data_IF_540916304525
#
_entry.id   IF_540916304525
#
_cell.length_a   1.000
_cell.length_b   1.000
_cell.length_c   1.000
_cell.angle_alpha   90.00
_cell.angle_beta   90.00
_cell.angle_gamma   90.00
#
_symmetry.space_group_name_H-M   'P 1'
#
loop_
_entity.id
_entity.type
_entity.pdbx_description
1 polymer ?
#
# COMPACT_ATOMS: atom_id res chain seq x y z
N UNK A 1 -19.10 -22.37 -12.64
CA UNK A 1 -18.04 -22.06 -11.99
C UNK A 1 -17.64 -20.95 -11.22
N UNK A 2 -17.01 -20.69 -10.49
CA UNK A 2 -16.78 -19.19 -10.29
C UNK A 2 -15.26 -18.94 -11.21
N UNK A 3 -15.09 -17.92 -11.76
CA UNK A 3 -14.23 -17.55 -12.47
C UNK A 3 -13.03 -16.97 -11.06
N UNK A 4 -11.77 -18.08 -11.87
CA UNK A 4 -10.42 -17.43 -11.17
C UNK A 4 -10.74 -15.85 -10.57
N UNK A 5 -9.48 -15.66 -9.81
CA UNK A 5 -9.63 -14.42 -8.95
C UNK A 5 -9.23 -13.79 -9.88
N UNK A 6 -8.02 -13.89 -10.26
CA UNK A 6 -6.93 -12.86 -11.22
C UNK A 6 -7.85 -12.61 -12.59
N UNK A 7 -9.06 -13.28 -13.07
CA UNK A 7 -9.71 -13.16 -14.87
C UNK A 7 -10.82 -11.83 -13.55
N UNK A 8 -10.86 -12.05 -12.41
CA UNK A 8 -12.30 -11.16 -12.02
C UNK A 8 -11.49 -9.94 -11.41
N UNK A 9 -10.48 -9.34 -11.28
CA UNK A 9 -9.37 -8.28 -11.38
C UNK A 9 -9.53 -7.63 -12.26
N UNK A 10 -9.43 -8.33 -13.48
CA UNK A 10 -9.74 -7.24 -14.67
C UNK A 10 -11.14 -5.95 -14.66
N UNK A 11 -12.19 -6.31 -13.76
CA UNK A 11 -13.10 -5.66 -13.64
C UNK A 11 -12.46 -5.15 -12.27
N UNK A 12 -12.06 -4.63 -11.62
CA UNK A 12 -11.78 -3.93 -10.59
C UNK A 12 -11.42 -2.20 -10.65
N UNK A 13 -12.13 -1.35 -10.15
CA UNK A 13 -12.35 -0.18 -10.20
C UNK A 13 -11.78 0.74 -8.73
N UNK A 14 -10.10 0.78 -8.99
CA UNK A 14 -9.77 1.80 -7.52
C UNK A 14 -10.23 3.07 -7.54
N UNK A 15 -10.66 3.95 -6.88
CA UNK A 15 -10.55 5.66 -6.39
C UNK A 15 -9.22 5.96 -6.75
N UNK A 16 -9.29 7.36 -7.21
CA UNK A 16 -7.92 7.75 -7.27
C UNK A 16 -7.16 7.63 -6.02
N UNK A 17 -8.23 8.18 -4.89
CA UNK A 17 -7.29 8.29 -3.42
C UNK A 17 -6.97 7.12 -3.24
N UNK A 18 -7.32 5.84 -3.43
CA UNK A 18 -6.50 4.67 -3.09
C UNK A 18 -5.45 4.58 -3.79
N UNK A 19 -5.53 4.75 -5.15
CA UNK A 19 -4.06 4.36 -6.09
C UNK A 19 -2.76 5.60 -5.44
N UNK A 20 -3.25 6.95 -4.66
CA UNK A 20 -2.17 7.72 -4.43
C UNK A 20 -1.55 6.95 -3.01
N UNK A 21 -2.58 6.53 -2.46
CA UNK A 21 -2.66 5.64 -0.88
C UNK A 21 -1.69 4.95 -0.88
N UNK A 22 -1.57 4.32 -2.16
CA UNK A 22 -0.95 2.59 -2.22
C UNK A 22 0.49 3.48 -2.73
N UNK A 23 0.48 4.40 -3.61
CA UNK A 23 1.89 5.15 -3.84
C UNK A 23 2.66 5.60 -2.65
N UNK A 24 1.66 6.55 -1.72
CA UNK A 24 2.38 6.51 -0.42
C UNK A 24 2.87 5.65 0.12
N UNK A 25 1.69 4.65 0.53
CA UNK A 25 2.18 3.08 1.42
C UNK A 25 3.71 2.78 0.53
N UNK A 26 3.78 2.47 -0.79
CA UNK A 26 5.18 2.39 -1.52
C UNK A 26 6.17 2.90 -1.18
N UNK A 27 5.78 4.13 -1.21
CA UNK A 27 7.14 5.31 -1.05
C UNK A 27 7.51 5.26 0.42
N UNK A 28 6.75 5.10 1.42
CA UNK A 28 6.81 5.07 3.04
C UNK A 28 7.39 3.76 3.36
N UNK A 29 7.66 2.56 2.55
CA UNK A 29 7.84 1.71 2.87
C UNK A 29 9.79 1.74 2.51
N UNK A 30 10.07 2.49 0.89
CA UNK A 30 10.95 2.36 0.09
C UNK A 30 11.90 2.85 0.92
N UNK A 31 11.01 3.85 1.92
CA UNK A 31 12.37 5.09 2.92
C UNK A 31 12.88 4.32 4.16
N UNK A 32 11.54 3.55 4.78
CA UNK A 32 11.67 2.58 5.74
C UNK A 32 13.14 1.50 5.36
N UNK A 33 13.15 0.99 4.03
CA UNK A 33 14.13 0.05 3.82
C UNK A 33 15.43 0.78 3.49
N UNK A 34 15.41 2.15 3.12
CA UNK A 34 16.41 2.91 3.12
C UNK A 34 17.08 3.24 4.38
N UNK A 35 16.53 3.41 5.03
CA UNK A 35 17.04 3.97 6.96
C UNK A 35 17.46 2.44 7.36
N UNK A 36 16.94 1.48 7.08
CA UNK A 36 17.54 0.29 7.88
C UNK A 36 18.93 -0.12 6.81
N UNK A 37 19.04 0.31 5.35
CA UNK A 37 20.10 0.26 5.12
C UNK A 37 21.51 0.56 5.11
N UNK A 38 21.25 2.50 4.99
CA UNK A 38 22.08 3.49 5.45
C UNK A 38 21.28 4.27 6.43
N UNK A 39 21.60 4.89 7.85
CA UNK A 39 20.96 5.24 8.88
C UNK A 39 20.74 6.84 8.47
N UNK A 40 20.92 7.17 7.61
CA UNK A 40 20.81 8.81 6.91
C UNK A 40 20.13 9.71 7.27
N UNK A 41 18.52 8.88 7.19
CA UNK A 41 17.68 9.85 7.41
C UNK A 41 16.85 10.46 8.70
N UNK A 42 16.86 11.11 9.26
CA UNK A 42 16.24 11.98 10.45
C UNK A 42 14.99 11.24 11.20
N UNK A 43 13.86 10.76 10.73
CA UNK A 43 12.62 9.90 10.93
C UNK A 43 13.62 8.86 11.62
N UNK A 44 12.68 7.82 12.48
CA UNK A 44 12.69 6.76 12.99
C UNK A 44 11.90 5.78 12.07
N UNK A 45 12.95 4.68 12.08
CA UNK A 45 12.30 3.61 10.79
C UNK A 45 10.36 2.99 11.20
N UNK A 46 9.97 3.07 12.95
CA UNK A 46 8.84 2.82 12.97
C UNK A 46 7.87 3.58 12.64
N UNK A 47 8.04 4.72 12.77
CA UNK A 47 7.25 5.84 11.87
C UNK A 47 6.86 5.67 10.38
N UNK A 48 7.81 5.20 9.69
CA UNK A 48 7.66 5.06 8.14
C UNK A 48 6.50 3.71 8.17
N UNK A 49 6.75 2.92 8.85
CA UNK A 49 6.25 1.35 9.24
C UNK A 49 4.56 1.79 10.03
N UNK A 50 4.06 3.08 10.75
CA UNK A 50 3.53 3.35 10.70
C UNK A 50 2.37 4.35 9.28
N UNK A 51 2.94 5.02 8.83
CA UNK A 51 2.74 5.50 7.71
C UNK A 51 1.74 5.27 6.56
N UNK A 52 3.19 3.74 6.15
CA UNK A 52 2.33 2.77 5.31
C UNK A 52 1.27 1.66 5.94
N UNK A 53 1.41 1.25 7.04
CA UNK A 53 0.17 0.57 7.56
C UNK A 53 -1.04 1.39 7.74
N UNK A 54 -1.02 2.73 8.33
CA UNK A 54 -2.20 3.57 7.78
C UNK A 54 -2.95 4.03 6.61
N UNK A 55 -1.60 4.09 5.52
CA UNK A 55 -2.28 4.70 4.01
C UNK A 55 -2.63 3.00 3.30
N UNK A 56 -2.37 1.85 3.70
CA UNK A 56 -2.55 0.73 2.99
C UNK A 56 -4.21 0.24 3.88
N UNK A 57 -4.38 0.50 4.38
CA UNK A 57 -5.94 0.03 5.19
C UNK A 57 -6.74 0.37 4.07
N UNK A 58 -7.07 1.48 3.41
CA UNK A 58 -8.10 1.89 2.83
C UNK A 58 -8.02 1.26 1.38
N UNK A 59 -6.94 1.14 0.61
CA UNK A 59 -6.62 0.12 -0.61
C UNK A 59 -7.11 -0.58 -0.63
N UNK A 60 -6.74 -1.73 0.81
CA UNK A 60 -7.39 -3.12 1.30
C UNK A 60 -8.55 -3.34 1.51
N UNK A 61 -9.34 -2.26 2.39
CA UNK A 61 -10.31 -2.51 1.89
C UNK A 61 -11.17 -2.00 0.66
N UNK A 62 -11.28 -1.29 0.08
CA UNK A 62 -11.70 -1.77 -1.16
C UNK A 62 -11.15 -2.73 -2.02
N UNK A 63 -10.39 -3.46 -2.30
CA UNK A 63 -10.01 -4.42 -2.63
C UNK A 63 -10.88 -5.96 -2.12
N UNK A 64 -11.44 -5.46 -0.76
CA UNK A 64 -11.67 -7.28 -0.53
C UNK A 64 -13.30 -6.98 -0.80
N UNK A 65 -13.79 -5.44 -0.65
CA UNK A 65 -15.31 -5.40 -1.61
C UNK A 65 -15.47 -5.86 -2.77
N UNK A 66 -14.08 -5.95 -3.45
CA UNK A 66 -14.28 -6.28 -4.66
C UNK A 66 -14.26 -7.78 -5.22
N UNK A 67 -13.57 -8.43 -4.33
CA UNK A 67 -12.86 -9.68 -4.36
C UNK A 67 -14.55 -10.66 -4.10
#
# INVERSE_FOLDING_TARGET
MKKSLIIRMWGFMFPHIDIRLVGLASFSLGLMVAKLWQPSLYLDWYWYLVITLLAIIKPVMTFWKQV
#
